data_IF_233602712146
#
_entry.id   IF_233602712146
#
_cell.length_a   1.000
_cell.length_b   1.000
_cell.length_c   1.000
_cell.angle_alpha   90.00
_cell.angle_beta   90.00
_cell.angle_gamma   90.00
#
_symmetry.space_group_name_H-M   'P 1'
#
loop_
_entity.id
_entity.type
_entity.pdbx_description
1 polymer ?
#
# COMPACT_ATOMS: atom_id res chain seq x y z
N UNK A 1 11.36 -0.28 -12.57
CA UNK A 1 11.81 1.21 -13.01
C UNK A 1 12.82 1.90 -13.42
N UNK A 2 13.18 2.64 -14.32
CA UNK A 2 14.25 2.93 -14.54
C UNK A 2 14.74 4.28 -15.54
N UNK A 3 14.99 5.17 -14.92
CA UNK A 3 14.96 6.94 -15.34
C UNK A 3 13.19 7.11 -15.99
N UNK A 4 12.83 7.08 -15.53
CA UNK A 4 11.42 6.78 -15.49
C UNK A 4 10.72 8.51 -16.16
N UNK A 5 10.08 8.71 -16.86
CA UNK A 5 9.98 10.53 -17.53
C UNK A 5 7.65 9.92 -17.39
N UNK A 6 7.29 11.01 -16.43
CA UNK A 6 5.66 11.11 -17.08
C UNK A 6 5.53 12.54 -17.27
N UNK A 7 5.00 13.04 -17.84
CA UNK A 7 4.46 14.29 -18.11
C UNK A 7 3.01 14.32 -18.44
N UNK A 8 2.23 15.05 -18.14
CA UNK A 8 0.78 15.98 -18.68
C UNK A 8 0.61 16.96 -19.01
N UNK A 9 0.54 16.68 -20.60
CA UNK A 9 0.73 18.40 -21.56
C UNK A 9 2.02 18.60 -20.89
N UNK A 10 2.46 20.11 -20.62
CA UNK A 10 3.64 20.88 -20.23
C UNK A 10 4.03 20.02 -18.72
N UNK A 11 2.96 19.73 -17.79
CA UNK A 11 3.35 19.00 -16.64
C UNK A 11 4.20 18.00 -16.78
N UNK A 12 5.15 18.02 -15.91
CA UNK A 12 6.11 17.21 -15.51
C UNK A 12 6.33 16.55 -14.25
N UNK A 13 5.62 15.26 -13.91
CA UNK A 13 5.07 14.48 -12.48
C UNK A 13 6.53 14.14 -12.37
N UNK A 14 7.04 12.93 -13.05
CA UNK A 14 8.29 12.08 -12.49
C UNK A 14 9.24 12.87 -13.79
N UNK A 15 10.69 12.91 -13.39
CA UNK A 15 11.79 13.21 -14.22
C UNK A 15 12.92 12.37 -14.13
N UNK A 16 13.62 11.35 -14.76
CA UNK A 16 14.48 10.68 -14.48
C UNK A 16 14.67 9.68 -12.92
N UNK A 17 13.12 9.15 -12.97
CA UNK A 17 12.74 9.01 -12.07
C UNK A 17 13.15 7.15 -11.79
N UNK A 18 13.59 6.25 -10.42
CA UNK A 18 14.35 5.16 -10.62
C UNK A 18 13.63 4.87 -9.48
N UNK A 19 12.85 3.24 -9.49
CA UNK A 19 12.74 2.72 -8.28
C UNK A 19 13.10 1.16 -8.42
N UNK A 20 13.94 0.75 -7.17
CA UNK A 20 13.65 -0.67 -7.07
C UNK A 20 12.75 -1.27 -6.02
N UNK A 21 12.25 -3.01 -6.73
CA UNK A 21 11.37 -3.33 -5.42
C UNK A 21 11.92 -4.91 -4.93
N UNK A 22 12.00 -4.94 -3.65
CA UNK A 22 12.99 -6.46 -3.68
C UNK A 22 11.75 -7.93 -3.57
N UNK A 23 11.86 -8.49 -3.35
CA UNK A 23 11.16 -9.94 -3.15
C UNK A 23 11.23 -9.73 -1.59
N UNK A 24 9.23 -9.92 -1.14
CA UNK A 24 8.69 -10.35 0.17
C UNK A 24 9.59 -9.18 0.79
N UNK A 25 9.57 -7.95 0.44
CA UNK A 25 9.64 -6.24 0.90
C UNK A 25 8.10 -5.58 1.16
N UNK A 26 7.95 -5.04 2.22
CA UNK A 26 7.35 -3.62 2.24
C UNK A 26 8.33 -2.44 1.84
N UNK A 27 8.08 -1.48 0.67
CA UNK A 27 8.85 -0.69 0.43
C UNK A 27 7.61 0.55 0.91
N UNK A 28 7.95 1.64 2.00
CA UNK A 28 6.66 2.52 1.72
C UNK A 28 7.33 3.44 1.28
N UNK A 29 6.11 4.76 1.04
CA UNK A 29 6.08 5.80 -0.05
C UNK A 29 6.16 6.77 0.67
N UNK A 30 6.76 7.92 0.86
CA UNK A 30 6.46 8.94 1.97
C UNK A 30 6.38 10.56 0.80
N UNK A 31 5.72 11.46 0.49
CA UNK A 31 5.95 12.74 0.31
C UNK A 31 4.66 13.49 -0.20
N UNK A 32 5.10 14.71 -0.48
CA UNK A 32 3.65 16.06 -0.30
C UNK A 32 2.76 15.20 -0.85
N UNK A 33 1.31 16.10 -0.98
CA UNK A 33 0.25 15.75 -2.01
C UNK A 33 0.16 16.56 -3.26
N UNK A 34 -0.36 15.39 -4.05
CA UNK A 34 0.25 15.88 -5.63
C UNK A 34 1.71 15.86 -6.26
N UNK A 35 2.52 15.22 -5.64
CA UNK A 35 4.08 14.35 -5.43
C UNK A 35 4.60 13.47 -7.01
N UNK A 36 3.19 13.17 -7.02
CA UNK A 36 3.03 11.89 -8.30
C UNK A 36 3.30 10.74 -7.80
N UNK A 37 2.93 10.23 -6.23
CA UNK A 37 2.98 9.01 -5.80
C UNK A 37 1.23 7.69 -6.42
N UNK A 38 0.67 8.05 -6.45
CA UNK A 38 -0.62 7.47 -7.12
C UNK A 38 -0.27 7.13 -9.07
N UNK A 39 0.13 8.85 -9.42
CA UNK A 39 0.89 8.27 -10.50
C UNK A 39 2.65 7.39 -11.03
N UNK A 40 3.21 7.37 -10.04
CA UNK A 40 3.95 6.20 -9.58
C UNK A 40 3.20 4.65 -9.78
N UNK A 41 2.47 4.45 -8.98
CA UNK A 41 1.85 3.42 -8.70
C UNK A 41 0.87 2.99 -9.96
N UNK A 42 0.18 3.87 -10.65
CA UNK A 42 -0.40 3.73 -12.08
C UNK A 42 0.30 3.20 -13.12
N UNK A 43 1.94 3.62 -12.89
CA UNK A 43 3.08 3.06 -13.83
C UNK A 43 3.23 1.73 -13.73
N UNK A 44 3.60 1.84 -12.51
CA UNK A 44 3.79 -0.02 -11.74
C UNK A 44 2.58 -0.97 -12.16
N UNK A 45 1.74 -0.38 -12.21
CA UNK A 45 0.55 -1.25 -12.15
C UNK A 45 -0.03 -1.75 -13.31
N UNK A 46 0.62 -0.48 -14.38
CA UNK A 46 0.61 -0.58 -16.07
C UNK A 46 -0.70 0.31 -16.37
N UNK A 47 -1.48 0.81 -15.83
CA UNK A 47 -2.17 1.77 -16.10
C UNK A 47 -2.66 2.67 -16.60
N UNK A 48 -1.21 3.28 -17.08
CA UNK A 48 -0.77 4.68 -17.44
C UNK A 48 0.94 4.17 -17.57
N UNK A 49 1.19 4.65 -19.11
CA UNK A 49 2.37 4.37 -19.49
C UNK A 49 3.56 5.57 -19.18
N UNK A 50 4.15 5.55 -19.08
CA UNK A 50 5.88 6.31 -18.75
C UNK A 50 5.86 7.16 -20.15
N UNK A 51 6.45 8.56 -20.15
CA UNK A 51 6.69 9.16 -21.91
C UNK A 51 7.67 8.78 -22.20
N UNK A 52 8.83 8.31 -20.99
CA UNK A 52 10.18 7.35 -21.01
C UNK A 52 10.60 6.74 -20.34
N UNK A 53 11.72 6.09 -20.89
CA UNK A 53 12.56 5.49 -20.02
C UNK A 53 11.75 3.75 -19.49
N UNK A 54 12.75 2.99 -18.76
CA UNK A 54 12.33 1.46 -19.12
C UNK A 54 11.62 1.09 -17.60
N UNK A 55 10.44 0.29 -18.08
CA UNK A 55 9.85 -0.32 -17.25
C UNK A 55 9.82 -1.68 -17.29
N UNK A 56 10.71 -2.53 -16.59
CA UNK A 56 10.66 -4.11 -16.05
C UNK A 56 9.73 -4.56 -15.09
N UNK A 57 8.41 -4.61 -15.77
CA UNK A 57 7.54 -5.77 -14.06
C UNK A 57 8.01 -7.40 -14.07
N UNK A 58 8.72 -7.87 -13.76
CA UNK A 58 8.87 -9.27 -13.57
C UNK A 58 7.55 -10.47 -12.93
N UNK A 59 6.38 -9.34 -12.36
CA UNK A 59 5.04 -10.20 -11.62
C UNK A 59 4.24 -10.28 -12.43
N UNK A 60 3.73 -11.48 -12.86
CA UNK A 60 2.84 -11.81 -13.99
C UNK A 60 1.25 -10.55 -13.68
N UNK A 61 1.37 -10.49 -11.87
CA UNK A 61 0.23 -10.42 -11.13
C UNK A 61 0.11 -9.17 -10.18
N UNK A 62 -0.21 -8.07 -10.17
CA UNK A 62 -0.34 -7.07 -9.65
C UNK A 62 -1.97 -7.41 -9.04
N UNK A 63 -1.55 -6.61 -7.66
CA UNK A 63 -3.30 -6.25 -7.06
C UNK A 63 -2.97 -4.69 -6.47
N UNK A 64 -3.79 -3.97 -6.71
CA UNK A 64 -3.95 -3.30 -6.30
C UNK A 64 -5.32 -2.31 -5.37
N UNK A 65 -4.87 -1.88 -4.22
CA UNK A 65 -5.48 -1.21 -3.29
C UNK A 65 -5.79 0.40 -3.12
N UNK A 66 -6.54 1.09 -3.72
CA UNK A 66 -7.01 2.08 -4.22
C UNK A 66 -7.52 2.50 -3.17
N UNK A 67 -7.55 4.38 -2.76
CA UNK A 67 -8.00 5.19 -2.13
C UNK A 67 -9.49 4.88 -1.17
N UNK A 68 -9.82 4.51 -2.77
CA UNK A 68 -11.59 4.36 -2.18
C UNK A 68 -11.74 2.56 -2.28
N UNK A 69 -12.68 2.55 -1.62
CA UNK A 69 -12.48 0.89 -1.06
C UNK A 69 -12.95 0.06 -2.61
N UNK A 70 -13.38 0.63 -3.61
CA UNK A 70 -14.24 0.07 -4.91
C UNK A 70 -14.66 -1.24 -5.00
N UNK A 71 -15.32 -1.41 -3.27
CA UNK A 71 -16.26 -2.78 -3.43
C UNK A 71 -17.24 -2.59 -4.59
N UNK A 72 -17.98 -3.81 -5.04
CA UNK A 72 -19.11 -4.03 -6.02
C UNK A 72 -19.79 -4.38 -4.58
N UNK A 73 -21.25 -3.23 -5.14
CA UNK A 73 -22.17 -2.41 -3.61
C UNK A 73 -23.14 -3.89 -3.61
N UNK A 74 -23.41 -4.20 -4.98
CA UNK A 74 -24.68 -5.32 -5.03
C UNK A 74 -23.95 -7.28 -4.49
N UNK A 75 -22.35 -6.57 -4.19
CA UNK A 75 -22.24 -8.16 -3.86
C UNK A 75 -21.77 -8.27 -1.63
N UNK A 76 -21.86 -9.09 -1.32
CA UNK A 76 -21.41 -9.01 0.05
C UNK A 76 -20.12 -8.77 0.23
N UNK A 77 -19.49 -8.75 1.83
CA UNK A 77 -17.68 -9.13 2.26
C UNK A 77 -17.28 -10.22 1.30
N UNK A 78 -18.23 -11.62 1.73
CA UNK A 78 -17.41 -12.83 1.03
C UNK A 78 -17.52 -12.56 -0.09
N UNK A 79 -18.34 -12.49 -0.82
CA UNK A 79 -18.71 -11.85 -2.71
C UNK A 79 -17.50 -11.20 -2.88
N UNK A 80 -17.49 -9.88 -2.25
CA UNK A 80 -16.36 -9.05 -3.09
C UNK A 80 -15.02 -9.93 -3.27
N UNK A 81 -14.41 -10.45 -2.16
CA UNK A 81 -13.25 -10.84 -1.73
C UNK A 81 -13.01 -12.37 -2.85
N UNK A 82 -14.54 -13.00 -2.67
CA UNK A 82 -14.48 -14.51 -3.37
C UNK A 82 -14.63 -13.79 -5.55
N UNK A 83 -14.40 -12.62 -5.60
CA UNK A 83 -14.82 -12.57 -7.13
C UNK A 83 -13.46 -12.01 -7.80
N UNK A 84 -12.39 -12.16 -7.12
CA UNK A 84 -10.98 -12.32 -7.86
C UNK A 84 -10.63 -13.78 -7.55
N UNK A 85 -10.73 -13.97 -7.24
CA UNK A 85 -10.29 -15.89 -7.00
C UNK A 85 -11.55 -16.55 -6.82
N UNK A 86 -12.48 -17.01 -7.64
CA UNK A 86 -13.10 -18.11 -7.50
C UNK A 86 -12.89 -19.56 -6.84
N UNK A 87 -11.64 -20.03 -6.98
CA UNK A 87 -11.08 -21.38 -6.77
C UNK A 87 -10.52 -20.94 -5.10
N UNK A 88 -10.80 -20.01 -4.62
CA UNK A 88 -10.14 -20.13 -2.99
C UNK A 88 -11.19 -20.92 -2.51
N UNK A 89 -10.45 -21.66 -1.71
CA UNK A 89 -11.10 -23.12 -0.56
C UNK A 89 -12.45 -21.38 0.59
N UNK A 90 -12.86 -22.38 0.96
CA UNK A 90 -13.99 -21.83 2.25
C UNK A 90 -13.04 -21.53 3.38
N UNK A 91 -12.03 -22.52 3.47
CA UNK A 91 -11.25 -22.05 4.89
C UNK A 91 -10.75 -21.07 4.08
N UNK A 92 -9.87 -20.93 3.73
CA UNK A 92 -8.63 -19.81 3.05
C UNK A 92 -10.06 -18.26 3.16
N UNK A 93 -11.36 -18.23 2.49
CA UNK A 93 -12.19 -17.09 2.58
C UNK A 93 -12.06 -16.83 4.16
N UNK A 94 -12.78 -18.14 4.76
CA UNK A 94 -13.32 -17.86 5.96
C UNK A 94 -11.72 -17.05 7.34
N UNK A 95 -10.65 -17.83 6.51
CA UNK A 95 -9.39 -16.98 7.56
C UNK A 95 -8.79 -15.39 7.09
N UNK A 96 -8.73 -15.96 6.03
CA UNK A 96 -8.74 -13.97 5.13
C UNK A 96 -9.96 -12.95 5.97
N UNK A 97 -11.48 -13.09 5.77
CA UNK A 97 -11.88 -12.72 6.33
C UNK A 97 -11.57 -11.92 8.29
N UNK A 98 -11.66 -13.68 8.82
CA UNK A 98 -11.03 -13.31 10.26
C UNK A 98 -10.41 -12.26 10.15
N UNK A 99 -9.01 -12.62 9.67
CA UNK A 99 -7.80 -11.74 10.06
C UNK A 99 -7.57 -10.58 9.58
N UNK A 100 -8.71 -9.76 8.90
CA UNK A 100 -8.99 -8.24 8.85
C UNK A 100 -10.19 -7.69 9.70
N UNK A 101 -10.76 -8.85 10.71
CA UNK A 101 -11.88 -8.46 11.96
C UNK A 101 -13.08 -8.31 11.49
N UNK A 102 -13.33 -9.05 9.86
CA UNK A 102 -14.55 -8.81 9.47
C UNK A 102 -15.59 -10.59 9.82
N UNK A 103 -15.01 -11.18 10.82
CA UNK A 103 -15.81 -12.09 11.29
C UNK A 103 -16.95 -11.73 11.96
N UNK A 104 -18.11 -12.79 11.40
CA UNK A 104 -19.52 -12.47 11.29
C UNK A 104 -20.37 -11.34 10.59
N UNK A 105 -19.50 -10.62 9.37
CA UNK A 105 -20.24 -9.56 8.35
C UNK A 105 -19.74 -10.08 6.97
N UNK A 106 -19.53 -11.60 6.94
CA UNK A 106 -19.53 -12.26 5.46
C UNK A 106 -20.47 -11.56 4.97
N UNK A 107 -21.91 -11.30 4.87
CA UNK A 107 -22.97 -11.60 4.18
C UNK A 107 -23.71 -10.03 4.38
N UNK A 108 -22.88 -8.70 4.51
CA UNK A 108 -23.11 -7.46 4.78
C UNK A 108 -22.95 -6.96 3.24
N UNK A 109 -23.61 -5.99 3.24
CA UNK A 109 -23.17 -5.88 1.85
C UNK A 109 -22.44 -4.10 1.42
N UNK A 110 -21.62 -3.60 1.04
CA UNK A 110 -20.96 -2.66 1.48
C UNK A 110 -21.60 -1.16 2.10
N UNK A 111 -22.65 -0.93 1.83
CA UNK A 111 -23.77 -0.08 2.35
C UNK A 111 -24.02 -0.11 4.04
N UNK A 112 -23.46 -1.65 4.54
CA UNK A 112 -24.37 -2.08 6.02
C UNK A 112 -22.85 -1.46 6.57
N UNK A 113 -21.85 -1.41 5.92
CA UNK A 113 -20.37 -1.25 6.54
C UNK A 113 -19.97 0.16 6.94
N UNK A 114 -19.48 -0.05 7.83
CA UNK A 114 -18.32 1.57 8.11
C UNK A 114 -17.42 1.97 7.11
N UNK A 115 -17.14 2.63 6.74
CA UNK A 115 -15.56 3.17 6.15
C UNK A 115 -14.32 2.13 6.12
N UNK A 116 -13.82 2.18 7.84
CA UNK A 116 -12.79 1.28 7.89
C UNK A 116 -13.22 -0.55 8.00
N UNK A 117 -14.52 -1.02 7.45
CA UNK A 117 -14.81 -2.02 7.42
C UNK A 117 -14.82 -2.34 5.71
N UNK A 118 -15.75 -1.44 5.21
CA UNK A 118 -15.02 -1.63 3.60
C UNK A 118 -13.74 -1.27 2.96
N UNK A 119 -13.43 -0.62 4.05
CA UNK A 119 -11.12 -1.21 3.38
C UNK A 119 -10.94 -2.08 3.91
N UNK A 120 -11.07 -2.69 4.72
CA UNK A 120 -10.92 -3.79 5.39
C UNK A 120 -11.08 -5.20 4.08
N UNK A 121 -12.32 -5.17 4.07
CA UNK A 121 -12.82 -6.12 2.83
C UNK A 121 -12.27 -5.89 1.46
N UNK A 122 -11.63 -4.51 1.06
CA UNK A 122 -10.40 -4.21 -0.27
C UNK A 122 -9.52 -4.73 -0.03
N UNK A 123 -9.01 -4.87 1.05
CA UNK A 123 -7.31 -5.23 1.64
C UNK A 123 -7.38 -7.12 1.31
N UNK A 124 -8.36 -7.85 2.02
CA UNK A 124 -8.80 -8.90 1.43
C UNK A 124 -9.09 -9.21 0.40
N UNK A 125 -9.28 -8.67 -0.22
CA UNK A 125 -9.80 -8.68 -1.73
C UNK A 125 -9.02 -8.77 -2.62
N UNK A 126 -8.11 -8.25 -2.22
CA UNK A 126 -6.49 -7.98 -2.63
C UNK A 126 -5.42 -9.03 -2.65
N UNK A 127 -5.78 -9.50 -1.28
CA UNK A 127 -4.83 -10.34 -0.96
C UNK A 127 -5.46 -11.73 -0.84
N UNK A 128 -6.53 -12.14 -1.72
CA UNK A 128 -7.18 -13.26 -2.27
C UNK A 128 -6.92 -13.36 -3.63
N UNK A 129 -6.58 -12.47 -4.80
CA UNK A 129 -6.07 -12.20 -5.77
C UNK A 129 -4.57 -13.01 -6.00
N UNK A 130 -3.85 -13.09 -4.87
CA UNK A 130 -2.55 -13.93 -4.69
C UNK A 130 -1.98 -13.27 -6.29
N UNK A 131 -1.80 -12.11 -5.99
CA UNK A 131 -0.40 -11.32 -6.34
C UNK A 131 0.43 -11.60 -5.79
N UNK A 132 2.07 -11.81 -6.89
CA UNK A 132 3.30 -11.02 -6.16
C UNK A 132 3.73 -10.02 -5.46
N UNK A 133 3.03 -9.09 -6.25
CA UNK A 133 2.98 -7.27 -5.86
C UNK A 133 1.52 -6.86 -5.75
N UNK A 134 1.71 -6.48 -4.33
CA UNK A 134 0.50 -5.68 -4.01
C UNK A 134 1.27 -4.06 -3.81
N UNK A 135 0.07 -3.00 -4.57
CA UNK A 135 0.38 -1.71 -4.49
C UNK A 135 -1.06 -1.23 -3.74
N UNK A 136 -0.35 0.06 -2.56
CA UNK A 136 -1.35 0.21 -1.86
C UNK A 136 -1.29 1.95 -1.52
N UNK A 137 -2.63 2.52 -1.96
CA UNK A 137 -2.29 3.91 -1.91
C UNK A 137 -3.42 4.38 -1.19
N UNK A 138 -2.68 5.10 0.02
CA UNK A 138 -2.94 5.85 1.06
C UNK A 138 -4.62 4.96 1.54
N UNK A 139 -4.23 3.51 2.04
CA UNK A 139 -5.73 2.61 2.07
C UNK A 139 -5.90 2.78 3.75
N UNK A 140 -5.25 3.83 4.87
CA UNK A 140 -5.76 4.21 5.99
C UNK A 140 -5.68 5.64 6.34
N UNK A 141 -6.16 6.53 4.92
CA UNK A 141 -6.57 7.92 5.04
C UNK A 141 -7.52 8.17 5.51
N UNK A 142 -8.49 7.43 5.64
CA UNK A 142 -9.90 7.99 6.25
C UNK A 142 -10.13 7.35 7.54
N UNK A 143 -9.16 6.39 8.48
CA UNK A 143 -9.35 5.89 9.64
C UNK A 143 -8.70 6.86 10.90
N UNK A 144 -9.18 6.52 11.94
CA UNK A 144 -9.04 7.09 13.36
C UNK A 144 -7.61 6.78 13.90
N UNK A 145 -6.86 7.47 14.27
CA UNK A 145 -5.79 7.04 14.91
C UNK A 145 -5.76 5.40 15.60
N UNK A 146 -6.49 5.18 16.44
CA UNK A 146 -6.94 3.70 16.65
C UNK A 146 -7.05 2.59 15.73
N UNK A 147 -8.03 2.62 15.01
CA UNK A 147 -8.26 1.95 14.03
C UNK A 147 -7.67 1.65 12.75
N UNK A 148 -6.89 2.83 12.47
CA UNK A 148 -5.48 3.20 11.98
C UNK A 148 -4.17 1.87 12.43
N UNK A 149 -3.84 1.91 13.74
CA UNK A 149 -3.20 0.75 14.45
C UNK A 149 -3.79 -0.76 14.18
N UNK A 150 -4.45 -0.84 14.37
CA UNK A 150 -5.23 -2.16 14.25
C UNK A 150 -5.24 -2.75 12.64
N UNK A 151 -5.11 -1.80 11.52
CA UNK A 151 -5.48 -2.23 10.64
C UNK A 151 -3.80 -2.18 10.11
N UNK A 152 -2.53 -1.58 10.76
CA UNK A 152 -1.09 -1.68 10.61
C UNK A 152 -1.03 -3.41 11.12
N UNK A 153 -1.84 -3.97 12.07
CA UNK A 153 -1.61 -5.18 12.79
C UNK A 153 -2.47 -6.19 11.69
N UNK A 154 -3.63 -5.74 11.37
CA UNK A 154 -4.02 -6.88 9.92
C UNK A 154 -3.52 -7.08 8.98
N UNK A 155 -2.89 -6.08 8.44
CA UNK A 155 -1.99 -6.32 7.30
C UNK A 155 -0.58 -6.74 7.56
N UNK A 156 -0.15 -6.75 9.07
CA UNK A 156 1.19 -7.34 9.13
C UNK A 156 0.88 -8.94 9.21
N UNK A 157 -0.21 -9.46 9.68
CA UNK A 157 -0.89 -10.80 9.78
C UNK A 157 -1.18 -11.08 8.55
N UNK A 158 -1.84 -10.72 7.23
CA UNK A 158 -2.12 -10.96 5.87
C UNK A 158 -0.57 -11.34 5.11
N UNK A 159 0.66 -10.01 5.83
CA UNK A 159 1.55 -10.15 4.91
C UNK A 159 2.94 -11.48 5.44
N UNK A 160 2.50 -11.84 6.53
CA UNK A 160 3.31 -12.70 7.13
C UNK A 160 2.86 -14.26 6.79
N UNK A 161 1.66 -14.53 6.08
CA UNK A 161 0.89 -15.60 6.01
C UNK A 161 1.32 -15.33 4.54
N UNK A 162 1.50 -14.83 3.24
CA UNK A 162 1.77 -14.31 2.14
C UNK A 162 2.57 -14.47 1.86
N UNK A 163 3.59 -13.43 2.39
CA UNK A 163 5.08 -13.01 1.85
C UNK A 163 4.85 -11.91 0.54
N UNK A 164 3.99 -10.96 0.16
CA UNK A 164 3.98 -10.41 -0.59
C UNK A 164 4.97 -9.41 -0.72
N UNK A 165 5.49 -8.83 -1.71
CA UNK A 165 6.19 -7.24 -2.10
C UNK A 165 4.91 -6.48 -2.24
N UNK A 166 5.23 -5.27 -1.08
CA UNK A 166 3.84 -4.40 -1.12
C UNK A 166 4.73 -3.01 -1.39
N UNK A 167 4.15 -2.17 -2.41
CA UNK A 167 4.27 -1.01 -2.23
C UNK A 167 3.13 -0.25 -1.71
N UNK A 168 3.61 0.53 -0.52
CA UNK A 168 2.92 1.05 0.09
C UNK A 168 3.17 2.99 0.14
N UNK A 169 1.78 3.89 -0.09
CA UNK A 169 2.12 4.95 0.03
C UNK A 169 1.27 5.33 1.06
N UNK A 170 1.68 6.22 1.71
CA UNK A 170 1.57 6.93 3.06
C UNK A 170 1.71 8.86 2.74
N UNK A 171 1.08 9.22 3.64
CA UNK A 171 1.68 10.50 3.98
C UNK A 171 1.86 10.27 6.03
N UNK A 172 1.74 9.46 6.56
CA UNK A 172 1.68 9.21 7.70
C UNK A 172 2.97 8.65 7.19
N UNK A 173 3.82 8.98 8.28
CA UNK A 173 5.24 8.92 8.94
C UNK A 173 5.32 7.36 9.63
N UNK A 174 4.00 7.27 10.84
CA UNK A 174 4.12 6.10 11.87
C UNK A 174 3.57 5.03 11.24
N UNK A 175 2.74 4.85 10.04
CA UNK A 175 2.37 3.77 9.50
C UNK A 175 3.52 3.49 8.78
N UNK A 176 4.74 3.70 8.00
CA UNK A 176 5.68 3.89 7.58
C UNK A 176 6.86 2.97 7.77
N UNK A 177 6.85 3.67 9.28
CA UNK A 177 8.09 3.38 10.24
C UNK A 177 7.48 1.76 9.93
N UNK A 178 6.10 1.51 11.05
CA UNK A 178 5.98 0.44 11.57
C UNK A 178 5.73 -0.78 10.14
N UNK A 179 5.53 -0.47 9.35
CA UNK A 179 5.15 -1.51 7.77
C UNK A 179 6.38 -1.46 7.28
N UNK A 180 6.64 -0.70 6.94
CA UNK A 180 8.04 -0.29 5.77
C UNK A 180 9.48 -1.09 6.18
N UNK A 181 10.39 -1.91 5.34
CA UNK A 181 11.04 -2.50 5.09
C UNK A 181 12.59 -1.46 4.55
N UNK A 182 11.76 -0.54 3.68
CA UNK A 182 12.95 0.83 3.00
C UNK A 182 11.16 1.48 3.28
N UNK A 183 11.78 2.62 3.66
CA UNK A 183 11.08 3.92 3.06
C UNK A 183 11.68 5.04 2.24
N UNK A 184 11.07 5.24 1.21
CA UNK A 184 11.33 6.10 0.19
C UNK A 184 10.67 8.01 0.84
N UNK A 185 11.50 8.82 0.83
CA UNK A 185 11.10 10.18 1.13
C UNK A 185 11.04 11.02 -0.27
N UNK A 186 10.08 11.54 -0.91
CA UNK A 186 9.89 12.07 -2.58
C UNK A 186 9.89 13.67 -2.36
N UNK A 187 10.16 14.27 -3.15
CA UNK A 187 10.21 15.74 -3.27
C UNK A 187 8.60 16.11 -3.54
N UNK A 188 8.52 17.55 -3.89
CA UNK A 188 7.62 17.85 -4.65
C UNK A 188 7.68 17.60 -6.55
N UNK A 189 6.90 17.84 -7.24
CA UNK A 189 7.12 17.71 -8.79
C UNK A 189 8.00 18.75 -9.16
N UNK A 190 9.06 18.09 -10.24
CA UNK A 190 8.85 17.06 -10.66
C UNK A 190 10.22 16.32 -9.53
N UNK A 191 9.34 15.39 -9.21
CA UNK A 191 8.99 13.91 -8.15
C UNK A 191 10.68 13.13 -8.20
N UNK A 192 11.27 13.82 -7.30
CA UNK A 192 12.91 12.67 -7.03
C UNK A 192 12.45 12.04 -5.94
N UNK A 193 13.76 10.67 -5.77
CA UNK A 193 13.60 10.27 -4.23
C UNK A 193 15.04 11.52 -3.66
N UNK A 194 14.71 11.61 -2.31
CA UNK A 194 15.12 12.93 -1.67
C UNK A 194 16.00 12.02 -0.02
N UNK A 195 15.47 10.73 -0.19
CA UNK A 195 16.49 9.99 0.60
C UNK A 195 15.65 8.55 0.76
N UNK A 196 16.14 7.74 1.19
CA UNK A 196 15.99 6.33 1.72
C UNK A 196 16.05 5.81 3.13
N UNK A 197 15.49 5.04 3.63
CA UNK A 197 16.11 5.00 5.07
C UNK A 197 15.51 3.27 4.94
N UNK A 198 16.64 2.34 5.40
CA UNK A 198 15.85 1.01 5.74
C UNK A 198 16.02 0.67 7.36
N UNK A 199 15.03 -0.34 7.36
CA UNK A 199 14.30 -0.64 9.20
C UNK A 199 14.86 -2.05 8.97
N UNK A 200 16.08 -2.27 10.07
CA UNK A 200 16.23 -3.63 9.63
C UNK A 200 15.20 -4.03 11.37
N UNK A 201 14.80 -3.33 12.37
CA UNK A 201 14.12 -4.12 13.08
C UNK A 201 12.89 -5.19 12.98
N UNK A 202 12.27 -6.06 13.14
CA UNK A 202 11.42 -6.80 13.59
C UNK A 202 10.23 -5.89 13.24
N UNK A 203 9.10 -6.17 12.44
CA UNK A 203 8.22 -5.53 12.01
C UNK A 203 7.02 -5.57 13.60
N UNK A 204 6.99 -7.00 14.38
CA UNK A 204 6.35 -7.02 15.64
C UNK A 204 6.91 -6.27 16.79
N UNK A 205 8.00 -6.23 16.65
CA UNK A 205 9.02 -5.28 17.49
C UNK A 205 9.32 -3.57 17.26
N UNK A 206 8.08 -3.26 16.31
CA UNK A 206 8.51 -1.91 16.55
C UNK A 206 7.65 -0.99 17.22
N UNK A 207 8.18 -0.47 18.04
CA UNK A 207 7.28 0.80 19.05
C UNK A 207 8.09 1.91 18.33
N UNK A 208 6.70 3.07 18.26
CA UNK A 208 7.04 4.25 18.00
C UNK A 208 7.80 5.34 19.36
N UNK A 209 7.88 4.69 20.38
CA UNK A 209 8.69 5.05 21.11
C UNK A 209 10.23 4.98 21.55
N UNK A 210 10.38 3.48 20.09
CA UNK A 210 12.04 3.30 19.81
C UNK A 210 12.91 4.54 19.56
N UNK A 211 13.74 4.58 20.03
CA UNK A 211 14.77 5.76 20.15
C UNK A 211 15.60 5.71 18.23
N UNK A 212 15.23 4.79 17.82
CA UNK A 212 16.38 4.36 16.38
C UNK A 212 14.85 5.13 15.80
N UNK A 213 13.28 4.47 15.93
CA UNK A 213 12.48 4.98 14.84
C UNK A 213 12.02 6.70 15.20
N UNK A 214 11.94 7.28 16.47
CA UNK A 214 12.35 8.24 16.75
C UNK A 214 13.33 9.47 16.07
N UNK A 215 14.60 8.50 15.50
CA UNK A 215 15.42 9.44 14.80
C UNK A 215 15.23 9.41 13.36
N UNK A 216 14.77 8.65 13.09
CA UNK A 216 13.88 8.29 11.82
C UNK A 216 13.23 9.80 11.22
N UNK A 217 12.03 9.31 12.09
CA UNK A 217 10.95 10.06 12.33
C UNK A 217 11.49 11.59 11.73
N UNK A 218 11.87 12.36 13.10
CA UNK A 218 12.74 13.36 12.57
C UNK A 218 13.29 13.53 11.95
N UNK A 219 14.99 13.06 10.90
CA UNK A 219 14.95 13.09 9.98
C UNK A 219 13.82 13.00 8.76
N UNK A 220 13.13 12.51 8.45
CA UNK A 220 11.92 12.25 7.31
C UNK A 220 10.91 13.60 7.58
N UNK A 221 10.78 14.25 8.95
CA UNK A 221 10.31 15.46 8.94
C UNK A 221 10.98 16.51 8.26
N UNK A 222 11.90 16.31 8.65
CA UNK A 222 12.82 17.33 7.84
C UNK A 222 13.24 17.40 6.90
N UNK A 223 12.90 16.25 6.27
CA UNK A 223 13.16 16.47 4.49
C UNK A 223 11.78 16.35 4.01
N UNK A 224 10.66 16.33 4.45
CA UNK A 224 9.28 17.00 4.26
C UNK A 224 9.04 18.59 4.20
N UNK A 225 9.75 19.25 5.50
CA UNK A 225 9.80 20.45 5.57
C UNK A 225 10.63 21.76 4.47
N UNK A 226 11.41 21.01 4.06
CA UNK A 226 12.51 21.73 3.17
C UNK A 226 11.38 21.86 1.71
#
# INVERSE_FOLDING_TARGET
MNKIEKAFGDYVVLKDFSLDINYKEILCIIGPSGCGKSTMLNIISGLIQPSKGDFLNKSEKISYVFQEDRLLPWKTVYENILAVNKKASREQMKMLIDKVGLKGFENYHPSQLSGGMRQRCSIARAFNYEAKLLLMDEPFKSLDYNLRFAMINHLLNLWEMKQNSIVFVTHEIDEALLLGDRILVLSHTPTKVIKEFEIKASKRERSLKNEMLIKIRNEIISCLVK
#
